data_IF_743192086179
#
_entry.id   IF_743192086179
#
_cell.length_a   1.000
_cell.length_b   1.000
_cell.length_c   1.000
_cell.angle_alpha   90.00
_cell.angle_beta   90.00
_cell.angle_gamma   90.00
#
_symmetry.space_group_name_H-M   'P 1'
#
loop_
_entity.id
_entity.type
_entity.pdbx_description
1 polymer ?
#
# COMPACT_ATOMS: atom_id res chain seq x y z
N UNK A 1 -20.74 63.15 43.92
CA UNK A 1 -20.73 62.07 42.99
C UNK A 1 -19.29 61.94 42.69
N UNK A 2 -18.20 62.61 42.69
CA UNK A 2 -17.19 61.84 42.53
C UNK A 2 -16.19 60.69 43.15
N UNK A 3 -17.11 60.87 44.40
CA UNK A 3 -17.01 59.68 45.22
C UNK A 3 -17.33 57.78 44.89
N UNK A 4 -18.26 58.63 44.07
CA UNK A 4 -19.28 57.15 43.46
C UNK A 4 -18.32 56.82 42.27
N UNK A 5 -18.10 57.87 41.13
CA UNK A 5 -16.63 57.63 40.31
C UNK A 5 -15.92 56.65 40.19
N UNK A 6 -14.85 57.29 41.71
CA UNK A 6 -13.41 56.49 42.00
C UNK A 6 -13.96 54.70 42.88
N UNK A 7 -14.86 54.64 42.94
CA UNK A 7 -15.16 53.35 43.57
C UNK A 7 -15.90 52.58 42.11
N UNK A 8 -16.79 53.15 41.49
CA UNK A 8 -16.94 52.11 39.89
C UNK A 8 -15.41 52.61 39.42
N UNK A 9 -14.35 52.95 39.25
CA UNK A 9 -13.34 52.91 38.62
C UNK A 9 -12.17 51.73 38.83
N UNK A 10 -12.43 51.24 41.00
CA UNK A 10 -11.68 50.71 41.27
C UNK A 10 -12.63 49.24 40.96
N UNK A 11 -13.32 48.88 40.67
CA UNK A 11 -14.11 47.74 40.21
C UNK A 11 -14.16 47.40 38.67
N UNK A 12 -13.79 48.40 38.26
CA UNK A 12 -13.58 48.11 36.81
C UNK A 12 -11.56 47.51 36.58
N UNK A 13 -10.49 48.05 37.56
CA UNK A 13 -9.70 47.38 37.45
C UNK A 13 -9.31 46.34 38.26
N UNK A 14 -10.41 45.90 38.79
CA UNK A 14 -10.58 44.74 39.33
C UNK A 14 -10.95 43.12 38.78
N UNK A 15 -11.71 43.85 37.82
CA UNK A 15 -12.46 43.36 36.67
C UNK A 15 -11.36 42.91 35.32
N UNK A 16 -10.66 44.00 35.01
CA UNK A 16 -9.41 44.09 34.64
C UNK A 16 -8.06 43.38 34.74
N UNK A 17 -7.77 43.24 36.24
CA UNK A 17 -7.03 42.32 36.36
C UNK A 17 -7.24 41.00 36.36
N UNK A 18 -8.52 40.59 36.87
CA UNK A 18 -8.87 39.39 36.68
C UNK A 18 -9.06 38.70 35.14
N UNK A 19 -9.51 39.86 34.35
CA UNK A 19 -9.14 39.46 32.16
C UNK A 19 -7.70 39.33 32.04
N UNK A 20 -6.84 39.86 32.49
CA UNK A 20 -5.14 39.89 31.99
C UNK A 20 -4.68 38.45 32.46
N UNK A 21 -5.43 38.46 34.23
CA UNK A 21 -4.44 36.93 34.31
C UNK A 21 -5.25 35.41 33.51
N UNK A 22 -6.32 35.96 33.23
CA UNK A 22 -6.97 34.96 32.40
C UNK A 22 -6.21 34.87 31.17
N UNK A 23 -5.81 35.86 30.09
CA UNK A 23 -5.66 36.34 28.94
C UNK A 23 -4.06 35.55 29.20
N UNK A 24 -3.07 36.09 30.09
CA UNK A 24 -2.21 35.07 30.37
C UNK A 24 -2.36 33.93 30.42
N UNK A 25 -2.98 32.87 31.28
CA UNK A 25 -3.42 32.15 30.77
C UNK A 25 -3.81 31.25 29.62
N UNK A 26 -4.12 31.79 28.99
CA UNK A 26 -5.06 31.07 27.95
C UNK A 26 -3.91 31.66 26.43
N UNK A 27 -3.45 32.45 26.71
CA UNK A 27 -1.86 32.87 26.12
C UNK A 27 -0.76 31.38 26.11
N UNK A 28 -0.10 31.38 27.74
CA UNK A 28 0.23 30.25 28.07
C UNK A 28 -0.12 29.08 27.82
N UNK A 29 -1.63 28.17 27.44
CA UNK A 29 -2.19 27.31 26.79
C UNK A 29 -2.13 27.52 25.58
N UNK A 30 -2.22 28.43 24.90
CA UNK A 30 -1.95 28.36 23.03
C UNK A 30 -0.51 27.71 22.70
N UNK A 31 0.50 28.51 23.50
CA UNK A 31 1.87 27.67 23.38
C UNK A 31 2.49 26.57 23.51
N UNK A 32 1.57 26.68 24.75
CA UNK A 32 2.09 24.43 24.94
C UNK A 32 1.12 23.61 24.04
N UNK A 33 -0.08 23.88 23.96
CA UNK A 33 -0.86 23.00 22.88
C UNK A 33 -0.33 23.43 21.00
N UNK A 34 0.43 24.87 20.91
CA UNK A 34 1.07 24.52 19.73
C UNK A 34 2.35 23.58 19.51
N UNK A 35 3.20 24.16 20.71
CA UNK A 35 4.69 22.87 20.71
C UNK A 35 4.16 21.88 20.63
N UNK A 36 3.15 21.51 21.35
CA UNK A 36 2.48 19.59 21.88
C UNK A 36 2.35 19.29 19.70
N UNK A 37 1.57 20.51 19.53
CA UNK A 37 0.96 19.63 17.40
C UNK A 37 2.46 20.00 17.10
N UNK A 38 3.48 20.88 17.23
CA UNK A 38 4.38 20.92 16.27
C UNK A 38 5.47 19.07 16.42
N UNK A 39 5.59 19.20 17.68
CA UNK A 39 5.86 17.46 18.01
C UNK A 39 4.83 16.54 17.29
N UNK A 40 3.54 16.49 17.57
CA UNK A 40 3.44 15.49 17.12
C UNK A 40 3.14 15.72 15.23
N UNK A 41 2.96 16.78 15.05
CA UNK A 41 3.58 16.55 13.13
C UNK A 41 4.15 16.26 12.79
N UNK A 42 5.76 16.74 13.52
CA UNK A 42 7.07 16.03 13.18
C UNK A 42 7.15 14.40 13.38
N UNK A 43 6.68 14.11 14.19
CA UNK A 43 5.90 12.23 14.50
C UNK A 43 5.28 12.05 12.89
N UNK A 44 3.94 12.42 12.88
CA UNK A 44 3.50 12.57 11.53
C UNK A 44 4.21 12.22 10.27
N UNK A 45 4.69 13.18 10.05
CA UNK A 45 5.92 13.53 8.96
C UNK A 45 7.15 12.36 9.00
N UNK A 46 7.29 12.25 9.76
CA UNK A 46 8.19 10.89 10.00
C UNK A 46 7.57 9.24 9.75
N UNK A 47 6.50 9.47 9.88
CA UNK A 47 5.55 8.23 9.93
C UNK A 47 4.85 7.90 8.23
N UNK A 48 4.75 8.87 7.65
CA UNK A 48 4.72 9.56 6.19
C UNK A 48 5.67 9.16 4.98
N UNK A 49 6.66 9.62 5.77
CA UNK A 49 7.96 9.07 4.59
C UNK A 49 8.58 7.76 4.98
N UNK A 50 7.90 6.59 6.55
CA UNK A 50 8.33 5.58 6.56
C UNK A 50 7.11 4.98 5.45
N UNK A 51 5.63 5.30 4.96
CA UNK A 51 5.12 4.57 4.20
C UNK A 51 5.55 5.05 3.25
N UNK A 52 5.89 5.59 2.52
CA UNK A 52 6.40 6.01 1.45
C UNK A 52 7.44 5.57 0.88
N UNK A 53 8.29 5.12 2.17
CA UNK A 53 9.74 4.35 1.85
C UNK A 53 8.88 2.60 1.62
N UNK A 54 8.14 2.45 1.90
CA UNK A 54 7.35 0.68 2.44
C UNK A 54 6.40 0.73 0.84
N UNK A 55 6.05 1.67 0.47
CA UNK A 55 4.95 1.80 -0.72
C UNK A 55 6.36 1.42 -2.00
N UNK A 56 7.53 2.16 -2.50
CA UNK A 56 8.62 1.99 -2.88
C UNK A 56 9.12 0.54 -3.08
N UNK A 57 9.38 -0.15 -1.76
CA UNK A 57 10.14 -1.31 -1.50
C UNK A 57 8.87 -2.73 -1.79
N UNK A 58 7.54 -2.09 -1.51
CA UNK A 58 6.41 -2.63 -2.19
C UNK A 58 6.40 -3.12 -3.79
N UNK A 59 6.45 -1.68 -4.39
CA UNK A 59 6.39 -1.58 -5.98
C UNK A 59 7.98 -2.95 -6.52
N UNK A 60 8.91 -2.50 -5.77
CA UNK A 60 10.13 -2.81 -6.49
C UNK A 60 9.94 -4.81 -6.35
N UNK A 61 9.03 -5.38 -5.12
CA UNK A 61 8.77 -6.72 -5.11
C UNK A 61 7.38 -7.18 -5.76
N UNK A 62 6.77 -6.01 -6.29
CA UNK A 62 5.78 -6.25 -7.55
C UNK A 62 6.63 -6.82 -8.60
N UNK A 63 7.05 -5.73 -8.88
CA UNK A 63 8.30 -5.89 -10.40
C UNK A 63 8.90 -7.23 -10.36
N UNK A 64 9.82 -7.30 -9.55
CA UNK A 64 10.43 -8.93 -9.17
C UNK A 64 9.41 -9.88 -9.53
N UNK A 65 7.99 -10.11 -9.09
CA UNK A 65 7.61 -11.03 -8.70
C UNK A 65 6.64 -11.11 -10.44
N UNK A 66 6.83 -9.41 -11.02
CA UNK A 66 5.87 -9.86 -12.54
C UNK A 66 6.86 -10.28 -13.61
N UNK A 67 8.25 -9.79 -13.33
CA UNK A 67 9.57 -10.86 -13.87
C UNK A 67 9.47 -12.07 -13.98
N UNK A 68 9.13 -12.93 -12.89
CA UNK A 68 9.04 -14.26 -12.27
C UNK A 68 7.65 -15.02 -13.10
N UNK A 69 7.00 -14.46 -12.66
CA UNK A 69 5.33 -14.70 -13.41
C UNK A 69 5.63 -15.01 -15.19
N UNK A 70 5.85 -13.62 -15.47
CA UNK A 70 6.49 -13.91 -17.03
C UNK A 70 7.49 -15.04 -17.80
N UNK A 71 8.30 -15.40 -16.48
CA UNK A 71 9.49 -16.51 -16.87
C UNK A 71 8.60 -17.49 -16.62
N UNK A 72 7.16 -17.51 -15.51
CA UNK A 72 7.03 -19.15 -15.71
C UNK A 72 5.66 -19.22 -16.94
N UNK A 73 5.40 -18.22 -17.50
CA UNK A 73 4.46 -18.17 -18.43
C UNK A 73 4.98 -18.63 -20.40
N UNK A 74 6.25 -18.07 -19.95
CA UNK A 74 7.23 -18.74 -21.07
C UNK A 74 7.48 -20.30 -21.01
N UNK A 75 7.51 -20.68 -19.42
CA UNK A 75 8.09 -21.73 -19.50
C UNK A 75 6.60 -23.07 -19.59
N UNK A 76 5.90 -22.63 -19.18
CA UNK A 76 4.18 -23.39 -18.95
C UNK A 76 4.20 -23.22 -20.87
N UNK A 77 4.58 -22.50 -21.71
CA UNK A 77 3.99 -22.13 -23.09
C UNK A 77 5.00 -23.06 -23.87
N UNK A 78 6.32 -23.28 -23.41
CA UNK A 78 7.60 -24.15 -23.96
C UNK A 78 6.93 -25.73 -23.60
N UNK A 79 6.79 -26.01 -21.95
CA UNK A 79 5.88 -27.03 -21.74
C UNK A 79 4.71 -27.67 -22.45
N UNK A 80 4.15 -26.93 -23.21
CA UNK A 80 2.68 -27.11 -24.06
C UNK A 80 3.13 -27.70 -25.55
N UNK A 81 4.16 -26.95 -25.82
CA UNK A 81 5.39 -27.30 -27.46
C UNK A 81 5.79 -28.38 -26.73
N UNK A 82 6.40 -29.07 -26.12
CA UNK A 82 7.09 -30.58 -26.07
C UNK A 82 5.82 -32.21 -25.72
N UNK A 83 4.75 -31.24 -25.10
CA UNK A 83 3.17 -32.02 -24.71
C UNK A 83 2.72 -32.27 -26.20
N UNK A 84 2.45 -31.41 -27.16
CA UNK A 84 2.29 -31.49 -28.17
C UNK A 84 2.83 -32.32 -29.25
N UNK A 85 4.33 -32.31 -29.02
CA UNK A 85 5.06 -33.42 -29.61
C UNK A 85 5.09 -34.71 -29.63
N UNK A 86 4.98 -34.96 -27.96
CA UNK A 86 5.17 -35.96 -27.34
C UNK A 86 3.56 -36.74 -28.07
N UNK A 87 2.70 -35.93 -27.81
CA UNK A 87 1.17 -36.57 -28.61
C UNK A 87 1.11 -36.70 -29.56
N UNK A 88 1.74 -36.16 -30.73
CA UNK A 88 2.36 -36.48 -32.38
C UNK A 88 2.99 -37.58 -32.06
N UNK A 89 4.07 -38.10 -31.53
CA UNK A 89 4.32 -39.30 -31.49
C UNK A 89 3.82 -40.24 -30.67
N UNK A 90 3.18 -40.30 -29.65
CA UNK A 90 2.47 -41.41 -29.30
C UNK A 90 1.03 -41.93 -30.59
N UNK A 91 0.17 -40.66 -31.37
CA UNK A 91 -0.57 -40.84 -32.27
C UNK A 91 0.05 -41.69 -33.09
N UNK A 92 1.49 -41.08 -34.02
CA UNK A 92 2.11 -42.37 -34.99
C UNK A 92 2.52 -43.27 -34.34
N UNK A 93 2.77 -43.56 -33.55
CA UNK A 93 3.54 -44.83 -32.89
C UNK A 93 2.00 -45.57 -32.54
N UNK A 94 1.10 -45.42 -32.17
CA UNK A 94 -0.18 -45.96 -32.32
C UNK A 94 -0.56 -46.36 -33.56
N UNK A 95 -0.24 -46.19 -34.44
CA UNK A 95 -1.16 -46.06 -36.28
C UNK A 95 0.15 -47.15 -36.49
N UNK A 96 1.85 -47.04 -36.56
CA UNK A 96 2.70 -47.96 -36.77
C UNK A 96 2.28 -49.25 -36.20
N UNK A 97 2.19 -49.33 -34.86
CA UNK A 97 1.88 -50.39 -33.95
C UNK A 97 0.85 -51.45 -34.63
N UNK A 98 -0.30 -50.42 -35.46
CA UNK A 98 -1.72 -51.15 -35.28
C UNK A 98 -1.05 -52.15 -36.86
N UNK A 99 -0.79 -50.85 -37.62
CA UNK A 99 -0.05 -51.77 -38.99
C UNK A 99 0.79 -52.73 -38.84
N UNK A 100 1.69 -52.84 -37.90
CA UNK A 100 2.55 -54.12 -37.54
C UNK A 100 1.41 -55.24 -37.19
N UNK A 101 0.37 -55.07 -35.91
CA UNK A 101 -0.18 -56.15 -35.73
C UNK A 101 -1.12 -56.61 -36.89
N UNK A 102 -1.42 -55.88 -37.80
CA UNK A 102 -2.08 -56.14 -38.88
C UNK A 102 -1.03 -57.40 -39.92
N UNK A 103 -0.26 -56.73 -40.09
CA UNK A 103 1.35 -57.71 -40.39
C UNK A 103 1.28 -59.10 -40.53
N UNK A 104 1.51 -59.13 -38.94
CA UNK A 104 1.79 -60.16 -38.08
C UNK A 104 0.50 -60.87 -38.23
N UNK A 105 -0.67 -60.70 -37.99
CA UNK A 105 -1.84 -61.37 -38.28
C UNK A 105 -1.51 -62.23 -39.52
N UNK A 106 -1.44 -61.25 -40.77
CA UNK A 106 -0.93 -61.61 -42.34
C UNK A 106 -0.44 -62.63 -42.14
N UNK A 107 0.93 -63.11 -41.78
CA UNK A 107 1.58 -63.77 -41.36
C UNK A 107 1.66 -65.08 -40.42
N UNK A 108 0.35 -65.36 -40.50
CA UNK A 108 0.02 -66.37 -39.76
C UNK A 108 0.63 -66.84 -38.53
N UNK A 109 0.85 -67.79 -38.61
CA UNK A 109 1.70 -68.81 -37.23
C UNK A 109 2.83 -68.16 -37.09
N UNK A 110 3.88 -67.87 -37.60
CA UNK A 110 5.08 -67.35 -38.26
C UNK A 110 4.96 -65.50 -37.53
N UNK A 111 3.86 -64.84 -37.06
CA UNK A 111 3.26 -63.60 -36.70
C UNK A 111 3.06 -63.48 -35.75
N UNK A 112 2.63 -64.96 -34.79
CA UNK A 112 2.34 -64.80 -33.17
C UNK A 112 3.34 -63.93 -32.58
N UNK A 113 4.30 -63.66 -32.43
CA UNK A 113 5.03 -63.22 -31.53
C UNK A 113 5.17 -61.95 -31.81
N UNK A 114 5.11 -61.27 -33.10
CA UNK A 114 5.36 -59.99 -33.91
C UNK A 114 4.19 -59.08 -33.47
N UNK A 115 2.49 -60.26 -33.07
CA UNK A 115 1.46 -59.36 -32.86
C UNK A 115 1.50 -58.89 -31.33
N UNK A 116 2.54 -59.90 -30.22
CA UNK A 116 2.12 -59.46 -29.45
C UNK A 116 2.65 -58.39 -29.04
N UNK A 117 4.16 -58.64 -29.47
CA UNK A 117 5.01 -56.93 -29.72
C UNK A 117 4.02 -55.66 -30.03
N UNK A 118 3.58 -56.05 -31.17
CA UNK A 118 2.65 -54.91 -31.62
C UNK A 118 1.73 -53.98 -30.99
N UNK A 119 0.61 -55.13 -30.49
CA UNK A 119 -0.13 -54.98 -28.82
C UNK A 119 0.21 -54.11 -27.99
N UNK A 120 1.90 -54.27 -27.43
CA UNK A 120 2.27 -53.97 -26.16
C UNK A 120 2.72 -52.48 -26.33
N UNK A 121 3.51 -52.16 -27.99
CA UNK A 121 3.49 -50.86 -28.18
C UNK A 121 2.61 -49.76 -28.46
N UNK A 122 1.60 -51.01 -28.98
CA UNK A 122 -0.13 -49.65 -29.16
C UNK A 122 -0.30 -49.38 -27.81
N UNK A 123 -0.61 -50.34 -26.57
CA UNK A 123 -0.73 -49.97 -25.29
C UNK A 123 -0.10 -49.01 -24.66
N UNK A 124 1.28 -48.93 -25.13
CA UNK A 124 2.02 -48.15 -24.63
C UNK A 124 1.98 -46.47 -25.25
N UNK A 125 1.22 -46.85 -26.22
CA UNK A 125 1.29 -45.33 -27.09
C UNK A 125 0.00 -44.60 -27.03
N UNK A 126 -0.73 -46.04 -26.34
CA UNK A 126 -2.31 -44.97 -26.12
C UNK A 126 -1.99 -44.30 -24.34
N UNK A 127 -1.32 -45.43 -23.17
CA UNK A 127 -0.87 -44.58 -22.45
C UNK A 127 -0.07 -43.50 -22.54
N UNK A 128 1.00 -43.25 -23.37
CA UNK A 128 1.51 -41.98 -23.67
C UNK A 128 0.38 -40.53 -24.24
N UNK A 129 -0.69 -40.66 -25.09
CA UNK A 129 -0.95 -40.28 -25.46
C UNK A 129 -2.16 -39.67 -24.50
N UNK A 130 -2.49 -40.98 -23.38
CA UNK A 130 -3.31 -40.18 -22.13
C UNK A 130 -2.74 -39.01 -21.42
N UNK A 131 -1.13 -39.67 -21.24
CA UNK A 131 -0.76 -38.85 -19.89
C UNK A 131 -0.15 -37.27 -20.47
N UNK A 132 -0.25 -37.58 -22.26
CA UNK A 132 0.30 -36.05 -22.94
C UNK A 132 -1.09 -34.94 -22.61
N UNK A 133 -2.60 -35.44 -22.70
CA UNK A 133 -3.89 -34.93 -22.49
C UNK A 133 -3.63 -34.24 -21.19
N UNK A 134 -3.55 -35.32 -19.96
CA UNK A 134 -3.41 -34.96 -18.39
C UNK A 134 -2.45 -33.44 -18.19
N UNK A 135 -1.19 -33.44 -18.71
CA UNK A 135 -0.48 -32.64 -18.81
C UNK A 135 -0.58 -31.14 -19.51
N UNK A 136 -1.21 -31.58 -20.80
CA UNK A 136 -2.31 -30.57 -20.91
C UNK A 136 -3.04 -29.75 -20.39
N UNK A 137 -4.17 -30.74 -19.76
CA UNK A 137 -5.16 -29.71 -18.65
C UNK A 137 -4.41 -29.06 -17.71
N UNK A 138 -3.29 -29.78 -16.88
CA UNK A 138 -2.40 -29.40 -15.88
C UNK A 138 -1.87 -27.61 -16.70
N UNK A 139 -1.26 -27.30 -17.53
CA UNK A 139 -0.55 -26.24 -18.30
C UNK A 139 -1.63 -25.24 -18.16
N UNK A 140 -2.50 -25.65 -18.78
CA UNK A 140 -3.45 -25.18 -19.21
C UNK A 140 -4.47 -24.52 -17.32
N UNK A 141 -4.32 -24.93 -16.41
CA UNK A 141 -4.83 -24.72 -15.32
C UNK A 141 -3.33 -23.63 -14.88
N UNK A 142 -2.01 -23.85 -15.20
CA UNK A 142 -0.54 -22.83 -14.75
C UNK A 142 -0.91 -22.07 -15.94
N UNK A 143 -1.64 -21.95 -16.60
CA UNK A 143 -1.39 -20.58 -17.60
C UNK A 143 -2.55 -19.93 -17.12
N UNK A 144 -3.88 -20.26 -16.26
CA UNK A 144 -5.11 -19.51 -16.09
C UNK A 144 -4.53 -19.17 -14.71
N UNK A 145 -3.68 -19.38 -13.66
CA UNK A 145 -3.14 -19.15 -12.63
C UNK A 145 -1.89 -18.24 -12.73
N UNK A 146 -1.42 -17.59 -13.43
CA UNK A 146 -0.46 -17.12 -14.21
C UNK A 146 -1.27 -15.70 -14.96
N UNK A 147 -2.08 -15.91 -14.94
CA UNK A 147 -2.93 -14.83 -15.53
C UNK A 147 -3.38 -14.08 -14.66
N UNK A 148 -4.00 -14.73 -13.53
CA UNK A 148 -4.69 -14.22 -12.17
C UNK A 148 -3.48 -13.36 -11.43
N UNK A 149 -2.69 -14.25 -11.25
CA UNK A 149 -1.24 -13.48 -10.68
C UNK A 149 -0.91 -12.22 -11.27
N UNK A 150 -1.20 -11.98 -12.44
CA UNK A 150 -0.26 -10.53 -13.04
C UNK A 150 -1.39 -9.66 -12.63
N UNK A 151 -2.75 -10.38 -13.27
CA UNK A 151 -4.31 -9.09 -12.82
C UNK A 151 -3.76 -8.67 -11.36
N UNK A 152 -3.39 -9.50 -10.73
CA UNK A 152 -3.45 -9.18 -8.90
C UNK A 152 -2.11 -8.60 -8.72
N UNK A 153 -1.20 -8.67 -9.40
CA UNK A 153 -0.50 -7.71 -9.70
C UNK A 153 -0.48 -6.59 -10.30
N UNK A 154 -1.17 -6.20 -11.10
CA UNK A 154 -1.64 -4.49 -11.85
C UNK A 154 -2.32 -3.97 -11.00
N UNK A 155 -3.36 -4.71 -9.43
CA UNK A 155 -4.07 -4.23 -9.07
C UNK A 155 -3.52 -3.67 -7.51
N UNK A 156 -2.52 -4.54 -7.43
CA UNK A 156 -1.57 -4.20 -5.89
C UNK A 156 -0.42 -2.11 -6.43
N UNK A 157 -0.08 -2.38 -7.63
CA UNK A 157 0.67 -1.84 -8.45
C UNK A 157 -0.36 -0.05 -8.52
N UNK A 158 -1.40 -0.44 -8.91
CA UNK A 158 -2.41 0.79 -8.79
C UNK A 158 -3.19 1.42 -7.59
N UNK A 159 -2.76 0.51 -6.50
CA UNK A 159 -3.48 0.70 -4.93
C UNK A 159 -1.91 1.40 -3.96
N UNK A 160 -1.02 0.85 -4.87
CA UNK A 160 0.70 1.72 -4.76
C UNK A 160 0.39 3.26 -4.91
N UNK A 161 -0.04 3.18 -6.30
CA UNK A 161 0.20 4.66 -6.48
C UNK A 161 -0.55 5.87 -5.92
N UNK A 162 -2.28 4.78 -5.31
CA UNK A 162 -3.19 5.92 -4.93
C UNK A 162 -2.59 6.04 -3.67
N UNK A 163 -2.23 5.10 -2.53
CA UNK A 163 -1.54 5.40 -1.40
C UNK A 163 -0.31 6.66 -0.93
N UNK A 164 0.54 6.27 -2.61
CA UNK A 164 1.59 7.61 -2.45
C UNK A 164 0.90 9.19 -2.58
N UNK A 165 -0.04 8.66 -3.45
CA UNK A 165 -0.90 10.23 -3.66
C UNK A 165 -1.53 11.28 -2.69
N UNK A 166 -1.78 9.55 -1.62
CA UNK A 166 -2.68 10.04 -0.35
C UNK A 166 -1.72 10.41 0.74
N UNK A 167 -0.18 10.01 0.48
CA UNK A 167 0.62 10.32 1.47
C UNK A 167 1.09 11.64 1.03
N UNK A 168 1.22 12.02 -0.02
CA UNK A 168 1.45 13.29 0.16
C UNK A 168 0.46 14.53 0.23
N UNK A 169 -1.07 13.70 -0.40
CA UNK A 169 -1.79 14.70 0.75
C UNK A 169 -1.71 14.89 1.66
N UNK A 170 -1.48 14.11 2.66
CA UNK A 170 -1.34 13.94 4.12
C UNK A 170 0.06 15.03 4.16
N UNK A 171 1.29 14.46 3.82
CA UNK A 171 2.27 15.67 3.70
C UNK A 171 1.71 16.89 4.16
N UNK A 172 0.88 17.48 2.69
CA UNK A 172 0.53 18.99 2.46
C UNK A 172 -0.61 19.36 3.66
N UNK A 173 -1.18 18.50 3.90
CA UNK A 173 -2.05 18.87 5.38
C UNK A 173 -0.81 19.32 6.57
N UNK A 174 -0.54 18.33 7.04
CA UNK A 174 0.61 18.61 8.27
C UNK A 174 1.96 20.03 7.84
N UNK A 175 2.07 20.26 6.65
CA UNK A 175 2.56 21.26 6.30
C UNK A 175 1.42 22.39 6.79
N UNK A 176 0.22 22.45 6.45
CA UNK A 176 -0.43 23.72 7.03
C UNK A 176 -0.60 23.34 8.46
N UNK A 177 -0.41 22.59 9.23
CA UNK A 177 -1.03 22.45 10.60
C UNK A 177 0.62 23.37 11.18
N UNK A 178 2.01 22.84 10.66
CA UNK A 178 3.10 23.58 11.14
C UNK A 178 2.73 25.26 10.81
N UNK A 179 2.12 25.89 9.88
CA UNK A 179 2.66 27.19 9.46
C UNK A 179 0.83 28.15 10.64
N UNK A 180 0.04 27.05 10.87
CA UNK A 180 -0.85 27.57 11.66
C UNK A 180 -0.67 27.24 13.49
N UNK A 181 0.59 26.72 13.77
CA UNK A 181 0.89 26.44 15.09
C UNK A 181 1.74 27.82 14.96
N UNK A 182 2.60 28.14 14.54
CA UNK A 182 3.42 29.37 14.24
C UNK A 182 2.98 30.61 14.73
N UNK A 183 2.06 30.60 13.85
CA UNK A 183 1.13 31.75 13.33
C UNK A 183 0.29 31.80 15.03
N UNK A 184 -0.34 30.62 15.63
CA UNK A 184 -0.90 30.42 16.89
C UNK A 184 0.19 31.16 17.92
N UNK A 185 1.67 30.79 17.96
CA UNK A 185 1.99 31.05 18.91
C UNK A 185 2.65 32.24 18.72
N UNK A 186 2.71 32.86 17.40
CA UNK A 186 2.77 34.16 17.03
C UNK A 186 1.87 35.40 17.97
N UNK A 187 0.85 34.79 17.94
CA UNK A 187 -0.74 35.56 18.48
C UNK A 187 -0.42 35.58 20.44
N UNK A 188 0.05 34.30 20.68
CA UNK A 188 -0.21 34.39 21.80
C UNK A 188 0.91 35.04 22.67
N UNK A 189 2.32 34.90 21.94
CA UNK A 189 3.18 36.13 22.35
C UNK A 189 2.66 37.35 22.28
N UNK A 190 2.19 38.13 21.31
CA UNK A 190 1.42 39.48 20.83
C UNK A 190 0.80 39.23 22.22
N UNK A 191 -0.43 38.98 22.69
CA UNK A 191 -0.93 38.76 23.71
C UNK A 191 -0.65 38.88 24.99
N UNK A 192 0.91 37.88 25.65
CA UNK A 192 1.87 38.12 26.56
C UNK A 192 2.16 39.63 26.60
N UNK A 193 2.73 40.45 25.41
CA UNK A 193 3.02 41.56 25.22
C UNK A 193 2.14 42.58 25.72
N UNK A 194 0.80 42.71 24.99
CA UNK A 194 -0.27 43.18 25.67
C UNK A 194 -0.69 43.19 26.91
N UNK A 195 -0.69 42.31 27.33
CA UNK A 195 -1.24 41.91 28.54
C UNK A 195 -0.11 42.60 29.85
N UNK A 196 1.05 42.45 29.25
CA UNK A 196 2.21 43.20 30.24
C UNK A 196 1.98 45.01 30.33
N UNK A 197 1.60 45.49 29.12
CA UNK A 197 1.57 46.74 28.70
C UNK A 197 0.34 47.32 29.56
N UNK A 198 -0.93 46.35 29.09
CA UNK A 198 -2.17 46.82 29.99
C UNK A 198 -1.97 46.85 31.53
N UNK A 199 -1.17 45.88 32.12
CA UNK A 199 -0.58 45.50 34.07
C UNK A 199 -0.08 47.22 34.37
N UNK A 200 0.77 47.71 33.24
CA UNK A 200 1.24 49.17 33.66
C UNK A 200 0.40 49.69 33.81
N UNK A 201 -0.26 50.06 32.84
CA UNK A 201 -1.72 50.88 32.72
C UNK A 201 -2.74 50.46 33.54
N UNK A 202 -2.93 49.87 33.88
CA UNK A 202 -3.87 49.37 35.12
C UNK A 202 -3.30 49.84 36.78
N UNK A 203 -2.19 49.63 36.81
CA UNK A 203 -0.91 50.13 37.95
C UNK A 203 -0.81 51.54 38.25
N UNK A 204 -0.52 52.43 37.15
CA UNK A 204 -0.97 53.59 37.17
C UNK A 204 -1.88 54.27 36.97
N UNK A 205 -3.17 53.68 36.82
CA UNK A 205 -4.45 53.94 37.41
C UNK A 205 -4.99 54.08 38.71
N UNK A 206 -4.63 52.23 39.36
CA UNK A 206 -4.78 52.88 40.74
C UNK A 206 -4.66 53.27 41.74
N UNK A 207 -2.88 53.69 40.99
CA UNK A 207 -2.15 54.78 41.77
C UNK A 207 -2.37 56.31 42.16
N UNK A 208 -3.07 56.33 41.18
CA UNK A 208 -3.85 57.38 40.56
C UNK A 208 -4.99 58.07 41.32
N UNK A 209 -6.44 56.75 41.63
CA UNK A 209 -7.44 56.76 42.52
C UNK A 209 -6.77 56.87 43.96
N UNK A 210 -6.12 56.00 44.32
CA UNK A 210 -5.51 56.03 45.85
C UNK A 210 -4.73 57.45 45.91
N UNK A 211 -4.50 58.55 45.08
CA UNK A 211 -3.92 59.63 45.49
C UNK A 211 -5.29 60.73 46.01
#
# INVERSE_FOLDING_TARGET
MEDNSFKELGTILEGLDESQDRLEKDAFDVINSSDTSLNMVRDSIGSVEEILKMISDMNEVVNDASEKINQLEQLSAQIEKFVTVISGIANKTNILSLNASIEAARAGEQGRGFAVVAGEVRNLAAQSSKSSREITDTIAKVQSSVKDAIDSMHSIYDNAQKQQEKAGVVSDVLNKVVEAAYTANEAARNIENEVAVQRDITDEARKKIDK
#
